data_IF_711287538052
#
_entry.id   IF_711287538052
#
_cell.length_a   1.000
_cell.length_b   1.000
_cell.length_c   1.000
_cell.angle_alpha   90.00
_cell.angle_beta   90.00
_cell.angle_gamma   90.00
#
_symmetry.space_group_name_H-M   'P 1'
#
loop_
_entity.id
_entity.type
_entity.pdbx_description
1 polymer ?
#
# COMPACT_ATOMS: atom_id res chain seq x y z
N UNK A 1 13.40 -13.64 5.99
CA UNK A 1 14.44 -12.61 5.59
C UNK A 1 15.11 -11.75 6.10
N UNK A 2 14.60 -11.35 7.69
CA UNK A 2 15.23 -10.20 8.52
C UNK A 2 15.97 -11.23 9.23
N UNK A 3 15.37 -12.33 10.08
CA UNK A 3 16.84 -13.37 10.37
C UNK A 3 18.05 -13.84 10.04
N UNK A 4 17.98 -14.04 8.35
CA UNK A 4 19.09 -14.57 7.85
C UNK A 4 19.69 -13.41 7.25
N UNK A 5 19.46 -12.19 7.05
CA UNK A 5 20.43 -10.95 7.08
C UNK A 5 20.28 -9.79 8.41
N UNK A 6 20.32 -10.55 9.27
CA UNK A 6 20.92 -10.27 11.19
C UNK A 6 21.55 -11.64 11.68
N UNK A 7 22.12 -12.67 10.02
CA UNK A 7 22.86 -13.47 10.92
C UNK A 7 22.39 -14.55 12.15
N UNK A 8 20.98 -14.69 12.46
CA UNK A 8 20.01 -15.25 13.09
C UNK A 8 20.23 -14.33 14.15
N UNK A 9 20.47 -12.95 14.41
CA UNK A 9 19.82 -12.62 15.67
C UNK A 9 18.29 -12.07 15.67
N UNK A 10 17.97 -12.88 16.56
CA UNK A 10 16.41 -12.47 16.63
C UNK A 10 16.27 -10.96 17.29
N UNK A 11 16.79 -10.41 18.05
CA UNK A 11 16.19 -9.40 18.15
C UNK A 11 16.29 -8.14 17.35
N UNK A 12 17.63 -8.16 16.48
CA UNK A 12 17.86 -7.51 15.34
C UNK A 12 16.71 -7.88 14.27
N UNK A 13 16.51 -8.86 14.38
CA UNK A 13 15.57 -9.58 13.12
C UNK A 13 14.26 -8.90 13.03
N UNK A 14 13.98 -9.06 14.33
CA UNK A 14 12.40 -8.30 15.09
C UNK A 14 11.95 -6.64 14.32
N UNK A 15 13.32 -5.92 15.08
CA UNK A 15 13.54 -4.48 15.34
C UNK A 15 13.30 -4.08 13.88
N UNK A 16 14.37 -5.15 12.86
CA UNK A 16 14.20 -4.80 11.24
C UNK A 16 12.89 -4.63 10.55
N UNK A 17 12.24 -5.88 10.83
CA UNK A 17 10.90 -6.38 10.41
C UNK A 17 9.96 -5.27 10.18
N UNK A 18 9.97 -5.16 11.75
CA UNK A 18 8.74 -3.90 12.66
C UNK A 18 8.72 -2.53 11.81
N UNK A 19 10.17 -2.22 11.48
CA UNK A 19 10.51 -0.70 10.78
C UNK A 19 9.70 -1.05 9.44
N UNK A 20 10.18 -1.88 8.68
CA UNK A 20 10.01 -2.33 7.33
C UNK A 20 8.70 -2.54 7.13
N UNK A 21 7.61 -2.94 8.14
CA UNK A 21 6.30 -3.50 8.35
C UNK A 21 5.42 -2.67 8.61
N UNK A 22 5.58 -1.63 9.13
CA UNK A 22 4.71 -0.89 10.07
C UNK A 22 4.23 0.45 8.79
N UNK A 23 4.93 1.38 8.10
CA UNK A 23 4.32 2.13 7.44
C UNK A 23 3.73 1.79 6.06
N UNK A 24 3.80 0.01 5.66
CA UNK A 24 3.47 -0.44 4.51
C UNK A 24 1.70 -0.76 5.09
N UNK A 25 1.75 -1.26 6.08
CA UNK A 25 0.54 -2.04 6.97
C UNK A 25 -0.27 -0.54 7.09
N UNK A 26 -0.13 -0.45 7.91
CA UNK A 26 -0.38 1.41 8.25
C UNK A 26 -1.01 2.16 6.65
N UNK A 27 -0.26 1.97 5.59
CA UNK A 27 -1.02 2.46 4.66
C UNK A 27 -2.02 1.36 3.75
N UNK A 28 -1.94 0.58 4.01
CA UNK A 28 -3.21 -0.67 3.44
C UNK A 28 -4.05 -0.24 4.43
N UNK A 29 -3.76 -0.25 5.73
CA UNK A 29 -5.23 0.10 6.43
C UNK A 29 -5.92 1.60 6.31
N UNK A 30 -5.04 2.54 6.37
CA UNK A 30 -5.86 3.62 6.05
C UNK A 30 -6.34 3.69 4.52
N UNK A 31 -5.67 3.26 3.49
CA UNK A 31 -6.22 3.82 2.06
C UNK A 31 -7.49 2.62 1.77
N UNK A 32 -7.64 1.40 2.45
CA UNK A 32 -8.47 0.62 2.46
C UNK A 32 -9.59 1.24 3.27
N UNK A 33 -9.65 2.30 4.46
CA UNK A 33 -10.97 2.93 4.30
C UNK A 33 -11.11 4.05 3.70
N UNK A 34 -10.34 4.66 2.91
CA UNK A 34 -10.22 5.70 1.82
C UNK A 34 -11.28 5.02 0.72
N UNK A 35 -10.59 4.06 0.43
CA UNK A 35 -11.63 3.41 -0.95
C UNK A 35 -13.30 3.22 -0.69
N UNK A 36 -12.75 2.23 0.81
CA UNK A 36 -14.37 2.30 1.61
C UNK A 36 -15.57 3.64 0.98
N UNK A 37 -14.91 4.52 1.30
CA UNK A 37 -15.37 6.00 1.36
C UNK A 37 -16.13 6.54 -0.05
N UNK A 38 -14.54 6.84 -0.73
CA UNK A 38 -14.52 6.68 -2.47
C UNK A 38 -15.42 6.05 -3.15
N UNK A 39 -15.80 4.61 -3.06
CA UNK A 39 -16.54 3.40 -3.69
C UNK A 39 -17.86 4.07 -2.93
N UNK A 40 -18.23 4.70 -1.51
CA UNK A 40 -20.17 4.43 -1.53
C UNK A 40 -20.05 6.48 -1.51
N UNK A 41 -19.03 7.06 -2.39
CA UNK A 41 -19.24 8.47 -1.82
C UNK A 41 -20.99 8.92 -3.07
N UNK A 42 -21.11 9.79 -2.27
CA UNK A 42 -22.89 10.46 -2.44
C UNK A 42 -22.35 12.10 -3.01
N UNK A 43 -24.08 12.38 -3.26
CA UNK A 43 -24.02 14.04 -3.70
C UNK A 43 -22.90 14.52 -4.78
N UNK A 44 -21.74 16.02 -4.26
CA UNK A 44 -20.74 16.08 -5.07
C UNK A 44 -20.07 15.17 -4.80
N UNK A 45 -19.41 14.90 -3.64
CA UNK A 45 -18.25 13.86 -4.02
C UNK A 45 -18.61 12.34 -5.21
N UNK A 46 -19.52 12.14 -5.48
CA UNK A 46 -19.82 11.24 -6.42
C UNK A 46 -19.99 11.74 -7.78
N UNK A 47 -20.08 12.47 -8.15
CA UNK A 47 -20.06 13.72 -9.16
C UNK A 47 -18.29 13.65 -9.58
N UNK A 48 -17.22 14.55 -8.60
CA UNK A 48 -15.99 14.72 -8.69
C UNK A 48 -15.27 13.21 -8.99
N UNK A 49 -15.79 12.32 -8.76
CA UNK A 49 -15.49 10.60 -8.32
C UNK A 49 -15.47 10.39 -9.96
N UNK A 50 -16.79 10.14 -10.39
CA UNK A 50 -17.40 9.98 -11.42
C UNK A 50 -16.25 10.86 -12.79
N UNK A 51 -16.57 12.24 -12.45
CA UNK A 51 -15.29 12.49 -13.30
C UNK A 51 -13.76 12.30 -13.68
N UNK A 52 -13.12 12.04 -12.36
CA UNK A 52 -11.66 11.97 -12.17
C UNK A 52 -12.07 10.32 -13.02
N UNK A 53 -12.91 9.50 -13.02
CA UNK A 53 -13.00 8.13 -13.31
C UNK A 53 -13.36 7.95 -14.65
N UNK A 54 -13.80 8.98 -15.19
CA UNK A 54 -14.07 8.79 -16.72
C UNK A 54 -13.12 8.81 -17.92
N UNK A 55 -13.01 7.85 -18.86
CA UNK A 55 -12.32 7.51 -19.81
C UNK A 55 -10.76 7.55 -19.09
N UNK A 56 -10.83 6.97 -17.90
CA UNK A 56 -9.16 6.70 -17.74
C UNK A 56 -9.40 5.02 -18.11
N UNK A 57 -7.87 5.22 -18.58
CA UNK A 57 -7.70 4.17 -19.53
C UNK A 57 -7.10 2.93 -18.22
N UNK A 58 -6.77 1.37 -18.41
CA UNK A 58 -6.62 0.26 -17.20
C UNK A 58 -5.15 0.64 -16.92
N UNK A 59 -4.21 1.23 -17.69
CA UNK A 59 -3.12 1.61 -17.36
C UNK A 59 -2.78 2.40 -16.46
N UNK A 60 -3.13 3.66 -16.56
CA UNK A 60 -3.57 4.48 -15.11
C UNK A 60 -4.30 4.25 -14.29
N UNK A 61 -4.84 3.03 -14.62
CA UNK A 61 -5.78 3.17 -13.10
C UNK A 61 -4.63 1.43 -12.15
N UNK A 62 -3.87 0.98 -12.87
CA UNK A 62 -2.64 -0.27 -12.59
C UNK A 62 -1.55 0.78 -11.87
N UNK A 63 -1.16 2.38 -12.48
CA UNK A 63 0.29 3.24 -11.77
C UNK A 63 -0.55 3.45 -10.28
N UNK A 64 -1.91 3.42 -10.21
CA UNK A 64 -2.34 4.36 -9.07
C UNK A 64 -2.38 3.11 -8.23
N UNK A 65 -2.32 1.49 -8.59
CA UNK A 65 -2.01 0.31 -7.92
C UNK A 65 -0.75 -0.22 -7.34
N UNK A 66 0.15 -0.03 -8.30
CA UNK A 66 1.55 -0.34 -8.16
C UNK A 66 2.04 -0.17 -6.73
N UNK A 67 1.99 0.85 -5.71
CA UNK A 67 2.34 0.83 -4.45
C UNK A 67 1.62 -0.56 -3.90
N UNK A 68 0.59 -0.99 -4.09
CA UNK A 68 -0.04 -2.46 -3.37
C UNK A 68 0.60 -2.92 -4.36
N UNK A 69 0.50 -3.73 -5.68
CA UNK A 69 0.77 -4.85 -6.24
C UNK A 69 2.18 -4.95 -6.79
N UNK A 70 2.54 -4.01 -6.65
CA UNK A 70 3.66 -4.18 -7.59
C UNK A 70 4.61 -4.30 -5.90
N UNK A 71 4.21 -4.69 -5.20
CA UNK A 71 5.14 -4.58 -3.94
C UNK A 71 6.30 -6.18 -4.09
N UNK A 72 7.32 -6.61 -3.73
CA UNK A 72 8.29 -7.56 -3.62
C UNK A 72 8.79 -7.75 -2.40
N UNK A 73 8.30 -9.03 -2.15
CA UNK A 73 9.35 -9.90 -0.87
C UNK A 73 10.94 -9.82 -1.10
N UNK A 74 11.09 -9.52 -2.18
CA UNK A 74 13.08 -9.39 -2.31
C UNK A 74 13.13 -7.58 -1.93
N UNK A 75 12.30 -6.80 -1.90
CA UNK A 75 12.97 -5.53 -1.72
C UNK A 75 12.05 -5.18 -0.25
N UNK A 76 11.56 -5.51 0.74
CA UNK A 76 10.56 -5.34 1.62
C UNK A 76 11.28 -5.05 3.11
N UNK A 77 12.44 -4.96 3.06
CA UNK A 77 13.19 -5.24 4.13
C UNK A 77 13.81 -3.32 3.92
N UNK A 78 14.12 -2.57 5.22
CA UNK A 78 14.54 -1.22 5.36
C UNK A 78 16.14 -1.61 5.26
N UNK A 79 16.49 -0.76 4.82
CA UNK A 79 17.85 -1.09 4.93
C UNK A 79 18.25 -0.73 6.67
#
# INVERSE_FOLDING_TARGET
RAVRGTNGDLAAAFERYQRSRVTRTARVLLMTREMGRIYHAKGVERLVRNDLWKGRTPERFYDALEWLYGWKPERCLAD
#
